data_IF_377940989954
#
_entry.id   IF_377940989954
#
_cell.length_a   1.000
_cell.length_b   1.000
_cell.length_c   1.000
_cell.angle_alpha   90.00
_cell.angle_beta   90.00
_cell.angle_gamma   90.00
#
_symmetry.space_group_name_H-M   'P 1'
#
loop_
_entity.id
_entity.type
_entity.pdbx_description
1 polymer ?
#
# COMPACT_ATOMS: atom_id res chain seq x y z
N UNK A 1 35.17 12.06 9.07
CA UNK A 1 34.20 12.68 9.08
C UNK A 1 32.66 12.27 8.73
N UNK A 2 32.32 11.45 9.67
CA UNK A 2 30.68 11.33 9.65
C UNK A 2 29.83 11.86 9.33
N UNK A 3 29.34 12.22 8.21
CA UNK A 3 27.78 12.75 7.93
C UNK A 3 26.84 12.41 9.11
N UNK A 4 26.32 13.76 9.65
CA UNK A 4 25.35 13.53 11.00
C UNK A 4 23.98 13.47 9.87
N UNK A 5 23.90 12.51 8.69
CA UNK A 5 22.60 12.18 8.17
C UNK A 5 21.74 11.45 9.09
N UNK A 6 20.27 12.01 8.99
CA UNK A 6 19.74 11.20 9.68
C UNK A 6 19.40 10.18 8.89
N UNK A 7 19.83 8.82 9.66
CA UNK A 7 19.32 7.37 9.07
C UNK A 7 18.01 7.45 8.17
N UNK A 8 17.83 6.66 7.34
CA UNK A 8 17.09 6.49 6.46
C UNK A 8 15.86 5.34 7.28
N UNK A 9 16.00 4.77 8.20
CA UNK A 9 15.30 3.61 8.90
C UNK A 9 14.59 4.49 10.23
N UNK A 10 15.71 6.06 10.82
CA UNK A 10 15.03 7.05 11.22
C UNK A 10 14.39 7.64 11.01
N UNK A 11 13.90 7.87 9.51
CA UNK A 11 13.50 9.00 8.86
C UNK A 11 11.58 8.33 8.84
N UNK A 12 11.70 7.14 8.27
CA UNK A 12 10.71 5.97 7.95
C UNK A 12 9.89 5.95 9.98
N UNK A 13 11.05 5.48 10.91
CA UNK A 13 10.47 5.50 11.90
C UNK A 13 8.87 6.85 12.70
N UNK A 14 9.85 8.00 12.17
CA UNK A 14 9.49 9.25 12.95
C UNK A 14 8.19 9.29 11.68
N UNK A 15 7.90 9.15 10.07
CA UNK A 15 6.84 9.58 9.23
C UNK A 15 6.05 8.01 9.95
N UNK A 16 6.53 7.06 10.65
CA UNK A 16 5.00 6.40 11.21
C UNK A 16 4.42 6.74 12.32
N UNK A 17 5.06 7.13 13.48
CA UNK A 17 5.04 8.45 14.68
C UNK A 17 3.77 9.27 14.01
N UNK A 18 4.28 9.83 12.85
CA UNK A 18 3.45 10.87 12.31
C UNK A 18 2.17 10.28 12.02
N UNK A 19 2.03 9.50 11.05
CA UNK A 19 0.58 8.75 10.61
C UNK A 19 -0.07 8.06 11.77
N UNK A 20 0.47 7.22 12.64
CA UNK A 20 0.28 7.00 14.47
C UNK A 20 -0.84 7.62 14.87
N UNK A 21 -0.44 8.70 14.88
CA UNK A 21 -0.49 10.40 15.82
C UNK A 21 -1.62 10.81 15.13
N UNK A 22 -1.56 10.77 13.88
CA UNK A 22 -2.86 11.68 12.88
C UNK A 22 -4.17 10.25 12.63
N UNK A 23 -3.83 9.16 12.97
CA UNK A 23 -4.87 8.55 13.09
C UNK A 23 -6.00 8.80 14.20
N UNK A 24 -5.19 8.81 15.52
CA UNK A 24 -5.55 8.78 16.51
C UNK A 24 -6.25 9.84 16.77
N UNK A 25 -6.07 11.79 16.36
CA UNK A 25 -6.44 12.68 16.40
C UNK A 25 -7.90 12.77 15.29
N UNK A 26 -8.32 11.64 14.61
CA UNK A 26 -9.50 12.43 13.76
C UNK A 26 -9.12 13.15 12.11
N UNK A 27 -8.93 12.40 11.23
CA UNK A 27 -8.53 13.02 10.48
C UNK A 27 -9.36 13.79 9.33
N UNK A 28 -9.34 15.84 9.87
CA UNK A 28 -10.05 16.38 9.64
C UNK A 28 -9.68 17.09 8.07
N UNK A 29 -10.54 16.54 6.90
CA UNK A 29 -10.28 16.23 5.52
C UNK A 29 -10.50 18.42 5.18
N UNK A 30 -10.15 19.19 4.94
CA UNK A 30 -10.60 20.46 4.51
C UNK A 30 -10.91 20.01 3.19
N UNK A 31 -12.29 20.48 2.74
CA UNK A 31 -12.77 19.74 1.68
C UNK A 31 -12.82 21.78 0.97
N UNK A 32 -12.11 21.76 -0.45
CA UNK A 32 -12.42 22.59 -1.13
C UNK A 32 -12.93 22.25 -2.61
N UNK A 33 -13.43 20.61 -2.53
CA UNK A 33 -14.20 19.96 -3.45
C UNK A 33 -15.52 19.26 -3.03
N UNK A 34 -16.30 18.74 -3.62
CA UNK A 34 -17.72 17.58 -3.31
C UNK A 34 -16.10 16.52 -2.34
N UNK A 35 -17.16 16.06 -1.34
CA UNK A 35 -16.53 14.70 -0.44
C UNK A 35 -16.62 13.52 -1.44
N UNK A 36 -15.46 12.65 -2.03
CA UNK A 36 -15.75 11.52 -2.30
C UNK A 36 -15.20 10.65 -1.16
N UNK A 37 -16.36 10.14 -0.81
CA UNK A 37 -15.65 8.99 0.29
C UNK A 37 -15.46 7.61 -0.30
N UNK A 38 -15.46 7.19 -1.66
CA UNK A 38 -15.27 6.16 -2.04
C UNK A 38 -13.43 6.03 -2.70
N UNK A 39 -13.30 7.43 -3.01
CA UNK A 39 -11.57 7.71 -3.48
C UNK A 39 -10.84 8.19 -2.12
N UNK A 40 -11.32 8.81 -0.88
CA UNK A 40 -10.75 8.93 0.48
C UNK A 40 -10.76 7.55 1.04
N UNK A 41 -11.40 6.72 1.25
CA UNK A 41 -11.61 5.08 1.62
C UNK A 41 -10.32 4.48 1.22
N UNK A 42 -10.31 4.70 0.21
CA UNK A 42 -9.54 3.62 -0.68
C UNK A 42 -7.66 4.48 -0.50
N UNK A 43 -7.97 5.66 -0.85
CA UNK A 43 -6.39 5.55 -0.39
C UNK A 43 -5.74 5.70 1.02
N UNK A 44 -6.98 6.13 2.15
CA UNK A 44 -6.49 5.45 3.77
C UNK A 44 -6.39 3.82 3.63
N UNK A 45 -7.36 3.45 2.78
CA UNK A 45 -6.62 1.92 3.25
C UNK A 45 -5.31 1.43 3.36
N UNK A 46 -5.13 2.24 1.37
CA UNK A 46 -3.42 1.71 1.08
C UNK A 46 -2.54 2.46 1.83
N UNK A 47 -2.59 3.43 2.05
CA UNK A 47 -1.60 4.45 2.93
C UNK A 47 -1.50 3.18 4.67
N UNK A 48 -2.72 3.23 5.07
CA UNK A 48 -2.79 2.56 6.38
C UNK A 48 -1.75 0.75 6.03
N UNK A 49 -2.40 0.40 4.85
CA UNK A 49 -1.67 -1.04 4.35
C UNK A 49 0.12 -0.76 4.12
N UNK A 50 0.30 0.81 3.58
CA UNK A 50 2.20 0.51 3.36
C UNK A 50 2.68 1.23 4.83
N UNK A 51 2.08 1.90 6.19
CA UNK A 51 2.48 1.93 7.27
C UNK A 51 2.59 0.60 7.63
N UNK A 52 1.49 -0.36 7.65
CA UNK A 52 2.19 -1.78 8.54
C UNK A 52 2.92 -2.55 7.24
N UNK A 53 3.03 -2.10 6.21
CA UNK A 53 3.95 -3.23 5.10
C UNK A 53 5.26 -2.39 5.66
N UNK A 54 5.24 -1.31 5.80
CA UNK A 54 7.11 -0.57 6.01
C UNK A 54 7.34 -0.70 7.49
N UNK A 55 6.45 -0.88 8.59
CA UNK A 55 6.87 -1.24 9.79
C UNK A 55 7.70 -3.18 9.95
N UNK A 56 6.69 -3.83 9.31
CA UNK A 56 7.17 -4.93 8.84
C UNK A 56 8.54 -5.12 8.64
N UNK A 57 8.72 -4.61 7.39
CA UNK A 57 9.92 -4.19 6.26
C UNK A 57 11.08 -3.80 7.36
N UNK A 58 11.03 -2.74 8.01
CA UNK A 58 11.72 -2.24 9.41
C UNK A 58 12.75 -3.77 10.19
N UNK A 59 11.32 -4.41 10.68
CA UNK A 59 11.20 -5.49 11.37
C UNK A 59 12.69 -6.51 10.61
N UNK A 60 12.35 -7.05 9.39
CA UNK A 60 13.29 -7.60 8.19
C UNK A 60 14.44 -7.17 8.27
N UNK A 61 14.72 -5.91 8.14
CA UNK A 61 15.69 -5.65 7.71
C UNK A 61 16.58 -5.59 8.65
N UNK A 62 15.93 -5.46 10.10
CA UNK A 62 16.66 -5.58 11.18
C UNK A 62 16.99 -6.70 11.28
N UNK A 63 16.43 -7.87 11.26
CA UNK A 63 16.73 -9.09 11.44
C UNK A 63 16.57 -10.23 10.71
N UNK A 64 16.81 -10.46 9.47
CA UNK A 64 16.91 -11.00 8.34
C UNK A 64 17.97 -10.53 6.95
N UNK A 65 17.83 -8.92 7.19
CA UNK A 65 18.57 -8.14 6.47
C UNK A 65 17.70 -8.17 4.95
N UNK A 66 18.41 -7.43 4.18
CA UNK A 66 17.68 -6.71 2.88
C UNK A 66 16.96 -7.35 2.20
N UNK A 67 17.54 -8.51 1.75
CA UNK A 67 16.93 -9.35 0.77
C UNK A 67 15.46 -9.94 0.59
N UNK A 68 15.58 -10.16 2.26
CA UNK A 68 13.84 -10.80 2.61
C UNK A 68 12.91 -9.72 2.91
N UNK A 69 14.08 -8.58 3.07
CA UNK A 69 12.68 -7.36 3.20
C UNK A 69 12.38 -6.59 1.72
N UNK A 70 13.00 -6.87 0.95
CA UNK A 70 12.88 -6.54 -0.53
C UNK A 70 11.25 -6.24 -1.06
N UNK A 71 10.88 -7.30 -0.63
CA UNK A 71 9.31 -7.92 -1.24
C UNK A 71 8.48 -6.87 -0.77
N UNK A 72 8.96 -6.83 0.44
CA UNK A 72 7.48 -6.22 1.82
C UNK A 72 7.64 -4.58 1.41
N UNK A 73 9.52 -4.33 1.12
CA UNK A 73 9.42 -2.41 0.85
C UNK A 73 9.02 -2.22 -0.85
N UNK A 74 8.97 -3.33 -1.73
CA UNK A 74 8.31 -3.43 -3.19
C UNK A 74 7.18 -3.49 -2.87
N UNK A 75 6.02 -4.01 -2.25
CA UNK A 75 4.96 -3.96 -2.31
C UNK A 75 4.30 -2.59 -1.82
N UNK A 76 5.45 -2.18 -0.45
CA UNK A 76 4.67 -0.87 -0.07
C UNK A 76 5.34 0.26 -1.12
N UNK A 77 6.07 0.53 -1.70
CA UNK A 77 5.90 1.17 -2.95
C UNK A 77 5.01 1.00 -3.51
N UNK A 78 4.80 0.36 -4.26
CA UNK A 78 3.39 0.00 -5.31
C UNK A 78 1.87 0.72 -4.91
N UNK A 79 1.74 0.26 -3.73
CA UNK A 79 0.63 0.45 -2.83
C UNK A 79 0.26 2.18 -2.54
N UNK A 80 1.75 2.43 -2.51
CA UNK A 80 2.26 4.24 -2.36
C UNK A 80 1.55 4.66 -3.67
N UNK A 81 2.36 4.36 -4.76
CA UNK A 81 1.86 4.76 -6.16
C UNK A 81 0.58 4.75 -6.06
N UNK A 82 -0.01 3.30 -6.07
CA UNK A 82 -1.49 3.18 -5.80
C UNK A 82 -2.04 4.33 -5.92
N UNK A 83 -1.91 4.99 -3.96
CA UNK A 83 -2.27 5.69 -3.30
C UNK A 83 -2.61 7.45 -3.97
N UNK A 84 -1.24 7.74 -4.42
CA UNK A 84 -1.49 8.80 -4.92
C UNK A 84 -1.93 8.96 -6.29
N UNK A 85 -1.73 7.83 -7.25
CA UNK A 85 -2.38 8.14 -8.60
C UNK A 85 -3.90 8.27 -8.60
N UNK A 86 -4.58 7.26 -7.67
CA UNK A 86 -6.33 7.46 -6.96
C UNK A 86 -6.30 8.52 -6.45
N UNK A 87 -5.62 9.43 -5.98
CA UNK A 87 -5.82 11.16 -5.12
C UNK A 87 -5.71 11.49 -6.26
N UNK A 88 -4.54 11.59 -7.10
CA UNK A 88 -4.19 12.88 -8.11
C UNK A 88 -5.71 12.64 -9.15
N UNK A 89 -6.09 11.35 -10.06
CA UNK A 89 -6.83 11.22 -10.76
C UNK A 89 -8.42 11.69 -10.40
N UNK A 90 -9.25 11.87 -11.36
CA UNK A 90 -10.82 12.63 -11.55
C UNK A 90 -11.10 10.94 -11.06
N UNK A 91 -10.81 9.99 -11.56
CA UNK A 91 -11.46 8.82 -12.05
C UNK A 91 -10.95 7.49 -11.04
N UNK A 92 -9.80 7.48 -10.60
CA UNK A 92 -8.67 6.31 -10.12
C UNK A 92 -9.00 6.21 -9.52
N UNK A 93 -9.70 5.66 -8.31
CA UNK A 93 -10.72 5.03 -7.48
C UNK A 93 -11.88 4.06 -7.99
N UNK A 94 -12.57 5.02 -9.67
CA UNK A 94 -13.27 3.70 -10.27
C UNK A 94 -12.76 2.83 -10.72
N UNK A 95 -11.73 3.38 -11.59
CA UNK A 95 -10.73 2.55 -12.45
C UNK A 95 -10.22 1.64 -12.09
N UNK A 96 -9.82 1.84 -10.61
CA UNK A 96 -9.54 0.47 -9.55
C UNK A 96 -10.39 -0.24 -9.36
N UNK A 97 -11.79 0.20 -8.72
CA UNK A 97 -12.38 -0.74 -8.97
C UNK A 97 -12.88 -1.77 -10.17
N UNK A 98 -13.01 -1.19 -10.96
CA UNK A 98 -13.17 -1.99 -12.22
C UNK A 98 -12.09 -3.25 -12.59
N UNK A 99 -11.15 -3.00 -12.49
CA UNK A 99 -9.73 -4.12 -12.25
C UNK A 99 -10.21 -5.42 -11.35
N UNK A 100 -10.61 -4.89 -10.19
CA UNK A 100 -10.36 -5.63 -8.99
C UNK A 100 -11.33 -7.11 -9.41
N UNK A 101 -12.79 -7.33 -10.03
CA UNK A 101 -13.38 -8.36 -10.30
C UNK A 101 -12.65 -8.80 -11.49
N UNK A 102 -12.80 -8.38 -12.17
CA UNK A 102 -11.73 -8.97 -13.43
C UNK A 102 -10.35 -9.80 -13.07
N UNK A 103 -9.51 -9.10 -12.03
CA UNK A 103 -8.37 -10.03 -11.67
C UNK A 103 -8.45 -10.95 -10.66
N UNK A 104 -10.03 -10.97 -9.78
CA UNK A 104 -10.39 -11.76 -9.40
C UNK A 104 -10.58 -13.14 -9.98
N UNK A 105 -11.51 -13.06 -10.89
CA UNK A 105 -11.75 -14.17 -11.94
C UNK A 105 -11.02 -14.47 -12.53
N UNK A 106 -9.67 -13.78 -13.24
CA UNK A 106 -8.42 -14.27 -13.69
C UNK A 106 -7.56 -15.79 -12.55
N UNK A 107 -7.81 -14.87 -11.22
CA UNK A 107 -7.17 -15.66 -10.38
C UNK A 107 -7.73 -17.11 -10.55
N UNK A 108 -9.17 -17.00 -10.05
CA UNK A 108 -9.72 -18.10 -9.92
C UNK A 108 -9.68 -19.14 -10.74
N UNK A 109 -10.17 -18.46 -12.00
CA UNK A 109 -10.04 -19.43 -13.33
C UNK A 109 -8.85 -20.05 -13.23
N UNK A 110 -7.51 -19.31 -12.69
CA UNK A 110 -6.19 -19.71 -12.79
C UNK A 110 -5.88 -21.06 -11.87
N UNK A 111 -6.47 -20.98 -10.59
CA UNK A 111 -6.29 -21.78 -9.56
C UNK A 111 -7.34 -22.94 -10.10
N UNK A 112 -8.55 -22.85 -10.46
CA UNK A 112 -8.79 -24.31 -11.04
C UNK A 112 -8.92 -25.00 -12.34
N UNK A 113 -7.71 -24.36 -12.76
CA UNK A 113 -6.84 -24.80 -14.38
C UNK A 113 -5.87 -26.07 -13.52
N UNK A 114 -4.95 -24.78 -12.29
CA UNK A 114 -4.13 -25.59 -11.58
C UNK A 114 -4.38 -26.73 -10.61
N UNK A 115 -5.49 -26.38 -9.48
CA UNK A 115 -5.91 -27.67 -9.05
C UNK A 115 -6.66 -29.07 -9.80
N UNK A 116 -7.07 -28.99 -11.70
CA UNK A 116 -7.48 -29.69 -12.44
C UNK A 116 -6.92 -29.89 -13.05
N UNK A 117 -5.72 -30.54 -13.62
CA UNK A 117 -5.00 -30.29 -15.09
C UNK A 117 -5.44 -31.49 -16.14
N UNK A 118 -6.60 -32.21 -16.10
CA UNK A 118 -7.53 -32.94 -16.72
C UNK A 118 -8.05 -31.82 -17.26
N UNK A 119 -8.63 -30.79 -17.33
CA UNK A 119 -9.24 -29.94 -18.07
C UNK A 119 -8.76 -29.24 -19.18
N UNK A 120 -7.89 -29.62 -19.50
CA UNK A 120 -6.52 -29.07 -20.46
C UNK A 120 -6.89 -30.19 -21.95
N UNK A 121 -8.09 -31.14 -22.13
CA UNK A 121 -8.53 -31.89 -23.44
C UNK A 121 -9.56 -31.03 -24.24
#
# INVERSE_FOLDING_TARGET
MSSTGTSTTEIARRLFTIWDALVENDIKVKNTHPFDAVKVSRVLALTHHVRKLGGASLELLSSHGVLVAVPSIRAGFENALTAMWIAQSSDGAQAWLAQDPAARRAIQKTLRTTDNPELHQ
#
